data_IF_848435864366
#
_entry.id   IF_848435864366
#
_cell.length_a   1.000
_cell.length_b   1.000
_cell.length_c   1.000
_cell.angle_alpha   90.00
_cell.angle_beta   90.00
_cell.angle_gamma   90.00
#
_symmetry.space_group_name_H-M   'P 1'
#
loop_
_entity.id
_entity.type
_entity.pdbx_description
1 polymer ?
#
# COMPACT_ATOMS: atom_id res chain seq x y z
N UNK A 1 -0.41 17.96 -33.84
CA UNK A 1 -0.87 17.54 -35.36
C UNK A 1 -1.24 19.02 -35.87
N UNK A 2 -2.13 20.24 -35.61
CA UNK A 2 -2.44 21.25 -36.04
C UNK A 2 -1.00 22.09 -36.33
N UNK A 3 -0.39 22.12 -36.03
CA UNK A 3 1.11 23.17 -36.10
C UNK A 3 1.75 22.47 -37.35
N UNK A 4 2.13 21.01 -37.17
CA UNK A 4 2.64 19.96 -38.15
C UNK A 4 2.50 20.58 -39.30
N UNK A 5 1.09 20.10 -39.90
CA UNK A 5 0.69 20.62 -41.25
C UNK A 5 0.67 22.19 -41.49
N UNK A 6 1.18 22.60 -41.04
CA UNK A 6 0.80 24.25 -41.34
C UNK A 6 2.80 23.94 -41.82
N UNK A 7 3.67 23.55 -40.76
CA UNK A 7 4.69 23.84 -41.44
C UNK A 7 5.10 23.21 -42.52
N UNK A 8 4.19 21.85 -43.03
CA UNK A 8 4.67 21.18 -44.29
C UNK A 8 4.33 22.39 -45.37
N UNK A 9 2.78 22.77 -45.56
CA UNK A 9 2.25 23.54 -46.13
C UNK A 9 3.06 24.71 -46.69
N UNK A 10 3.95 25.76 -45.66
CA UNK A 10 5.00 26.83 -46.13
C UNK A 10 6.19 26.20 -46.10
N UNK A 11 6.94 24.58 -46.23
CA UNK A 11 7.52 24.18 -46.84
C UNK A 11 7.20 24.35 -48.13
N UNK A 12 6.18 23.51 -48.56
CA UNK A 12 5.92 23.58 -49.89
C UNK A 12 5.60 24.48 -50.67
N UNK A 13 4.85 25.69 -50.11
CA UNK A 13 5.25 27.08 -50.70
C UNK A 13 6.20 27.73 -50.90
N UNK A 14 6.99 27.27 -50.03
CA UNK A 14 8.12 28.21 -50.15
C UNK A 14 9.42 27.36 -51.79
N UNK A 15 9.39 25.89 -51.33
CA UNK A 15 9.77 25.25 -52.86
C UNK A 15 9.12 25.10 -53.85
N UNK A 16 7.99 25.70 -54.28
CA UNK A 16 7.53 25.79 -55.71
C UNK A 16 6.98 24.49 -55.61
N UNK A 17 6.28 23.50 -55.10
CA UNK A 17 6.19 22.22 -55.27
C UNK A 17 5.12 21.79 -56.35
N UNK A 18 5.19 20.79 -57.21
CA UNK A 18 4.77 20.28 -58.04
C UNK A 18 3.04 19.56 -57.76
N UNK A 19 2.37 19.65 -58.64
CA UNK A 19 0.63 19.25 -58.13
C UNK A 19 0.57 17.75 -58.03
N UNK A 20 2.26 16.96 -58.41
CA UNK A 20 2.21 15.60 -58.60
C UNK A 20 2.79 15.06 -57.21
N UNK A 21 3.62 16.30 -56.83
CA UNK A 21 4.24 15.75 -55.03
C UNK A 21 3.02 15.88 -54.02
N UNK A 22 2.30 16.92 -54.25
CA UNK A 22 1.40 17.86 -53.48
C UNK A 22 -0.21 16.31 -53.21
N UNK A 23 -0.23 15.99 -54.69
CA UNK A 23 -1.23 15.13 -54.71
C UNK A 23 -0.41 13.15 -53.69
N UNK A 24 0.71 13.15 -54.39
CA UNK A 24 1.27 12.18 -53.38
C UNK A 24 1.21 12.26 -51.84
N UNK A 25 1.60 13.53 -51.51
CA UNK A 25 2.11 13.85 -49.84
C UNK A 25 0.20 13.80 -49.24
N UNK A 26 -0.65 14.80 -50.27
CA UNK A 26 -2.01 14.33 -49.47
C UNK A 26 -2.25 13.21 -49.77
N UNK A 27 -2.17 11.98 -50.29
CA UNK A 27 -2.57 10.89 -50.32
C UNK A 27 -1.46 9.76 -49.00
N UNK A 28 -0.28 10.02 -48.69
CA UNK A 28 -0.02 9.61 -47.40
C UNK A 28 -0.26 9.97 -46.33
N UNK A 29 -0.89 10.85 -46.16
CA UNK A 29 -1.47 11.44 -44.91
C UNK A 29 -2.93 11.78 -44.87
N UNK A 30 -3.16 11.33 -46.32
CA UNK A 30 -4.98 10.59 -45.90
C UNK A 30 -5.71 11.89 -45.63
N UNK A 31 -5.30 12.82 -46.10
CA UNK A 31 -6.43 14.22 -46.19
C UNK A 31 -7.13 14.21 -47.14
N UNK A 32 -7.36 13.07 -47.95
CA UNK A 32 -8.63 12.97 -48.82
C UNK A 32 -9.67 12.31 -48.20
N UNK A 33 -10.10 12.19 -46.86
CA UNK A 33 -10.80 11.80 -46.10
C UNK A 33 -11.92 12.96 -45.88
N UNK A 34 -12.78 13.10 -46.39
CA UNK A 34 -13.88 14.14 -45.67
C UNK A 34 -14.42 13.56 -44.53
N UNK A 35 -13.73 13.49 -43.79
CA UNK A 35 -14.26 13.29 -42.25
C UNK A 35 -15.56 14.12 -42.15
N UNK A 36 -16.56 13.48 -42.42
CA UNK A 36 -17.68 14.00 -42.49
C UNK A 36 -18.23 14.58 -40.73
N UNK A 37 -18.14 15.50 -40.20
CA UNK A 37 -17.78 16.19 -39.30
C UNK A 37 -19.66 16.80 -39.24
N UNK A 38 -20.01 15.58 -38.15
CA UNK A 38 -21.71 15.43 -38.40
C UNK A 38 -21.60 16.33 -37.12
N UNK A 39 -22.61 17.27 -37.46
CA UNK A 39 -23.00 18.23 -36.94
C UNK A 39 -23.06 18.48 -35.45
N UNK A 40 -22.96 16.91 -35.03
CA UNK A 40 -22.59 16.43 -33.57
C UNK A 40 -21.05 16.78 -32.92
N UNK A 41 -20.32 16.92 -33.77
CA UNK A 41 -18.64 16.61 -33.69
C UNK A 41 -18.40 18.37 -33.58
N UNK A 42 -18.76 19.69 -34.23
CA UNK A 42 -18.75 20.36 -34.55
C UNK A 42 -18.57 21.38 -32.76
N UNK A 43 -20.01 21.35 -31.78
CA UNK A 43 -20.05 21.49 -30.74
C UNK A 43 -19.74 21.03 -29.65
N UNK A 44 -18.91 21.55 -29.12
CA UNK A 44 -18.27 20.54 -27.69
C UNK A 44 -19.36 21.27 -26.58
N UNK A 45 -20.53 20.37 -26.20
CA UNK A 45 -21.59 20.61 -25.33
C UNK A 45 -20.70 20.70 -24.36
N UNK A 46 -21.20 22.25 -23.76
CA UNK A 46 -20.94 23.14 -22.20
C UNK A 46 -21.18 21.76 -21.46
N UNK A 47 -20.04 20.98 -20.75
CA UNK A 47 -20.80 19.99 -19.32
C UNK A 47 -21.42 21.15 -18.32
N UNK A 48 -22.50 21.07 -17.93
CA UNK A 48 -22.81 21.49 -16.46
C UNK A 48 -21.70 21.43 -15.42
N UNK A 49 -21.19 22.53 -15.08
CA UNK A 49 -20.39 22.35 -13.96
C UNK A 49 -21.19 21.75 -13.02
N UNK A 50 -20.84 20.34 -12.79
CA UNK A 50 -21.50 19.73 -11.16
C UNK A 50 -21.41 20.65 -10.24
N UNK A 51 -22.57 21.09 -9.86
CA UNK A 51 -22.36 21.75 -8.51
C UNK A 51 -21.68 20.71 -7.12
N UNK A 52 -20.48 21.39 -6.93
CA UNK A 52 -19.53 20.89 -6.02
C UNK A 52 -20.38 20.44 -5.01
N UNK A 53 -21.65 20.43 -4.43
CA UNK A 53 -22.59 19.61 -3.40
C UNK A 53 -23.07 18.17 -4.11
N UNK A 54 -22.70 18.04 -5.45
CA UNK A 54 -23.33 17.15 -6.13
C UNK A 54 -21.98 15.78 -6.24
N UNK A 55 -20.74 16.12 -5.97
CA UNK A 55 -19.24 15.38 -5.84
C UNK A 55 -19.19 15.23 -4.47
N UNK A 56 -19.53 15.68 -3.46
CA UNK A 56 -19.52 14.97 -2.10
C UNK A 56 -20.73 13.93 -2.08
N UNK A 57 -19.44 12.72 -2.15
CA UNK A 57 -20.40 11.96 -1.96
C UNK A 57 -19.82 12.11 -0.58
N UNK A 58 -20.78 11.35 0.46
CA UNK A 58 -20.57 10.90 1.85
C UNK A 58 -19.30 9.90 1.67
N UNK A 59 -18.16 10.26 2.47
CA UNK A 59 -17.31 9.69 2.93
C UNK A 59 -18.05 8.32 3.75
N UNK A 60 -18.21 7.27 2.62
CA UNK A 60 -18.45 5.96 3.39
C UNK A 60 -17.70 5.96 5.10
N UNK A 61 -17.98 5.82 6.10
CA UNK A 61 -17.55 5.40 7.07
C UNK A 61 -16.44 4.44 6.85
N UNK A 62 -15.64 4.23 7.26
CA UNK A 62 -14.64 2.86 6.75
C UNK A 62 -15.24 2.50 8.17
N UNK A 63 -15.32 1.31 8.21
CA UNK A 63 -15.76 0.35 8.97
C UNK A 63 -14.83 0.21 10.21
N UNK A 64 -14.73 0.36 11.46
CA UNK A 64 -13.32 0.67 12.11
C UNK A 64 -13.40 -1.44 12.05
N UNK A 65 -12.27 -1.60 11.77
CA UNK A 65 -11.17 -2.94 11.82
C UNK A 65 -12.20 -3.67 13.37
N UNK A 66 -12.23 -4.69 13.31
CA UNK A 66 -12.62 -5.72 15.01
C UNK A 66 -10.28 -6.11 15.22
N UNK A 67 -10.52 -6.35 16.07
CA UNK A 67 -9.34 -7.04 16.91
C UNK A 67 -8.61 -7.95 16.14
N UNK A 68 -9.47 -9.31 16.02
CA UNK A 68 -9.06 -10.30 15.05
C UNK A 68 -8.55 -9.65 13.38
N UNK A 69 -9.36 -9.09 12.66
CA UNK A 69 -9.61 -8.24 11.55
C UNK A 69 -8.20 -7.41 11.11
N UNK A 70 -7.66 -6.89 12.21
CA UNK A 70 -6.18 -6.28 12.32
C UNK A 70 -4.88 -6.90 12.59
N UNK A 71 -5.46 -7.86 13.17
CA UNK A 71 -4.68 -9.08 13.88
C UNK A 71 -4.78 -9.99 12.33
N UNK A 72 -5.69 -10.64 11.61
CA UNK A 72 -5.20 -11.20 10.18
C UNK A 72 -4.53 -10.33 9.05
N UNK A 73 -4.75 -8.67 9.18
CA UNK A 73 -4.11 -8.08 7.99
C UNK A 73 -2.80 -7.84 8.45
N UNK A 74 -2.40 -7.99 9.89
CA UNK A 74 -0.78 -8.38 10.04
C UNK A 74 -0.31 -9.04 9.26
N UNK A 75 -0.98 -10.41 9.74
CA UNK A 75 -0.40 -11.92 8.64
C UNK A 75 0.06 -11.41 7.48
N UNK A 76 -0.74 -10.69 6.74
CA UNK A 76 -0.92 -10.54 4.95
C UNK A 76 0.71 -9.67 4.97
N UNK A 77 1.02 -8.76 6.45
CA UNK A 77 2.33 -8.00 6.21
C UNK A 77 3.50 -8.52 7.40
N UNK A 78 4.30 -9.90 7.40
CA UNK A 78 5.12 -9.93 8.18
C UNK A 78 6.07 -8.55 8.93
N UNK A 79 5.91 -7.97 9.37
CA UNK A 79 6.71 -6.62 9.34
C UNK A 79 8.20 -7.02 10.31
N UNK A 80 8.24 -8.35 10.88
CA UNK A 80 8.88 -8.94 11.37
C UNK A 80 9.28 -10.63 10.92
N UNK A 81 10.44 -10.90 10.90
CA UNK A 81 10.60 -12.28 10.75
C UNK A 81 10.69 -13.20 12.04
N UNK A 82 10.49 -14.66 11.24
CA UNK A 82 10.01 -15.66 12.61
C UNK A 82 11.82 -15.64 13.67
N UNK A 83 12.72 -15.23 12.78
CA UNK A 83 14.06 -14.86 13.18
C UNK A 83 14.21 -14.24 14.50
N UNK A 84 13.84 -12.78 14.04
CA UNK A 84 13.65 -11.76 14.88
C UNK A 84 12.78 -12.02 15.89
N UNK A 85 11.56 -12.81 15.94
CA UNK A 85 10.87 -12.63 17.44
C UNK A 85 11.96 -13.92 18.39
N UNK A 86 12.25 -14.66 17.17
CA UNK A 86 13.14 -16.07 18.24
C UNK A 86 14.36 -14.73 18.83
N UNK A 87 15.04 -14.11 18.40
CA UNK A 87 15.85 -13.14 18.30
C UNK A 87 16.11 -12.50 19.89
N UNK A 88 14.80 -11.77 19.41
CA UNK A 88 13.93 -11.15 20.75
C UNK A 88 13.48 -12.03 21.60
N UNK A 89 13.19 -12.97 21.92
CA UNK A 89 13.11 -13.94 23.16
C UNK A 89 14.71 -14.33 23.54
N UNK A 90 14.94 -15.36 22.62
CA UNK A 90 16.99 -15.31 23.02
C UNK A 90 17.84 -14.34 23.56
N UNK A 91 17.27 -12.87 23.21
CA UNK A 91 17.99 -11.97 23.57
C UNK A 91 18.26 -11.68 24.95
N UNK A 92 16.80 -11.94 25.54
CA UNK A 92 16.94 -11.68 26.87
C UNK A 92 16.52 -12.86 27.38
N UNK A 93 16.79 -13.54 27.27
CA UNK A 93 16.99 -15.15 28.07
C UNK A 93 17.84 -15.88 28.82
N UNK A 94 17.57 -15.74 30.31
CA UNK A 94 18.28 -16.04 31.03
C UNK A 94 18.22 -18.29 31.46
N UNK A 95 19.11 -18.99 31.43
CA UNK A 95 19.18 -20.03 31.81
C UNK A 95 17.70 -20.50 31.61
N UNK A 96 17.47 -20.78 29.98
CA UNK A 96 16.32 -21.05 29.34
C UNK A 96 14.89 -20.66 29.71
N UNK A 97 14.75 -19.53 29.97
CA UNK A 97 13.80 -18.58 30.66
C UNK A 97 13.85 -17.60 30.04
N UNK A 98 12.75 -16.80 29.62
CA UNK A 98 12.61 -15.47 29.25
C UNK A 98 11.97 -14.61 30.47
N UNK A 99 11.98 -14.48 31.33
CA UNK A 99 10.69 -13.22 31.95
C UNK A 99 10.74 -12.01 31.44
N UNK A 100 9.85 -11.40 30.91
CA UNK A 100 9.03 -10.11 30.38
C UNK A 100 8.78 -9.65 32.24
N UNK A 101 9.68 -8.35 32.39
CA UNK A 101 9.30 -7.21 33.15
C UNK A 101 9.17 -5.72 32.80
N UNK A 102 9.97 -4.84 33.73
CA UNK A 102 9.49 -3.11 33.01
C UNK A 102 10.46 -2.65 32.40
N UNK A 103 11.82 -3.75 32.10
CA UNK A 103 12.81 -3.54 31.42
C UNK A 103 12.80 -3.97 30.13
N UNK A 104 12.07 -4.90 29.98
CA UNK A 104 12.23 -5.60 28.77
C UNK A 104 11.01 -4.86 27.58
N UNK A 105 10.91 -4.21 27.77
CA UNK A 105 10.32 -2.90 27.02
C UNK A 105 10.54 -1.20 26.57
N UNK A 106 11.29 -1.21 25.57
CA UNK A 106 12.36 0.34 25.39
C UNK A 106 11.75 0.99 24.40
N UNK A 107 11.05 0.59 23.32
CA UNK A 107 10.28 0.96 22.31
C UNK A 107 8.92 0.07 21.67
N UNK A 108 8.20 0.88 20.92
CA UNK A 108 7.06 0.25 20.28
C UNK A 108 7.08 -1.22 19.26
N UNK A 109 8.40 -0.90 18.97
CA UNK A 109 9.13 -2.01 18.49
C UNK A 109 9.25 -3.54 19.47
N UNK A 110 9.70 -3.41 20.36
CA UNK A 110 9.79 -4.50 21.54
C UNK A 110 8.77 -4.92 22.23
N UNK A 111 7.17 -3.95 22.23
CA UNK A 111 6.06 -4.33 22.23
C UNK A 111 5.36 -4.98 21.21
N UNK A 112 5.47 -4.59 20.10
CA UNK A 112 4.69 -5.44 18.95
C UNK A 112 5.86 -6.87 19.09
N UNK A 113 7.17 -6.67 19.31
CA UNK A 113 7.65 -8.47 19.30
C UNK A 113 7.12 -9.39 20.57
N UNK A 114 7.06 -8.40 21.51
CA UNK A 114 6.43 -8.95 22.61
C UNK A 114 4.75 -9.96 22.10
N UNK A 115 3.71 -9.17 21.63
CA UNK A 115 2.95 -9.36 21.47
C UNK A 115 2.79 -10.70 19.95
N UNK A 116 4.06 -10.55 19.22
CA UNK A 116 4.07 -11.46 18.33
C UNK A 116 4.66 -12.67 18.85
N UNK A 117 5.57 -12.56 19.85
CA UNK A 117 6.11 -13.91 20.67
C UNK A 117 5.38 -14.27 21.18
N UNK A 118 4.29 -13.97 21.92
CA UNK A 118 3.31 -14.62 22.91
C UNK A 118 2.50 -15.39 21.76
N UNK A 119 2.14 -14.91 20.18
CA UNK A 119 1.38 -15.94 19.48
C UNK A 119 2.21 -16.29 18.88
N UNK A 120 3.58 -16.92 18.76
CA UNK A 120 4.20 -17.19 18.41
C UNK A 120 4.67 -18.71 19.56
N UNK A 121 4.63 -18.46 20.84
CA UNK A 121 5.32 -19.15 21.62
C UNK A 121 3.69 -19.83 21.94
N UNK A 122 2.38 -19.87 21.79
CA UNK A 122 1.31 -20.55 22.01
C UNK A 122 0.37 -21.58 20.49
N UNK A 123 1.33 -21.27 19.92
CA UNK A 123 1.17 -22.44 18.32
C UNK A 123 1.98 -24.03 18.67
N UNK A 124 1.59 -24.53 18.62
CA UNK A 124 2.51 -26.22 19.13
C UNK A 124 3.33 -27.03 18.22
N UNK A 125 3.96 -25.96 17.23
CA UNK A 125 5.52 -26.03 16.30
C UNK A 125 6.65 -26.06 16.86
N UNK A 126 5.98 -24.26 18.06
CA UNK A 126 7.23 -23.19 18.36
C UNK A 126 7.74 -23.76 19.39
N UNK A 127 9.29 -23.36 19.20
CA UNK A 127 10.47 -23.57 20.37
C UNK A 127 9.74 -23.15 21.47
N UNK A 128 8.71 -22.67 21.85
CA UNK A 128 8.89 -22.20 23.08
C UNK A 128 7.24 -21.98 23.48
N UNK A 129 7.20 -22.37 24.73
CA UNK A 129 6.10 -21.85 25.51
C UNK A 129 5.99 -20.55 26.34
N UNK A 130 4.72 -20.15 26.90
CA UNK A 130 4.81 -19.66 27.99
C UNK A 130 4.29 -20.40 29.28
N UNK A 131 4.72 -20.21 30.28
CA UNK A 131 4.01 -20.70 31.49
C UNK A 131 3.08 -19.67 31.99
N UNK A 132 2.02 -20.33 31.86
CA UNK A 132 0.55 -19.90 32.20
C UNK A 132 0.44 -19.31 33.63
N UNK A 133 0.74 -18.39 33.99
CA UNK A 133 0.77 -19.13 35.80
C UNK A 133 -0.04 -17.36 36.20
N UNK A 134 -0.76 -17.15 37.08
CA UNK A 134 -1.80 -15.66 37.16
C UNK A 134 -0.58 -14.53 37.08
N UNK A 135 -0.53 -14.04 36.12
CA UNK A 135 0.41 -12.88 35.49
C UNK A 135 -0.32 -11.66 35.99
N UNK A 136 1.02 -10.95 37.03
CA UNK A 136 0.72 -9.83 37.62
C UNK A 136 1.11 -8.71 36.44
N UNK A 137 0.28 -7.65 36.07
CA UNK A 137 0.55 -7.19 35.07
C UNK A 137 1.77 -5.87 35.44
N UNK A 138 2.22 -5.68 34.64
CA UNK A 138 3.48 -4.82 33.86
C UNK A 138 2.92 -3.52 33.77
N UNK A 139 3.47 -2.24 34.44
CA UNK A 139 3.12 -0.74 33.51
C UNK A 139 4.89 -0.33 33.43
N UNK A 140 4.93 -0.33 31.62
CA UNK A 140 6.22 0.38 31.57
C UNK A 140 5.96 1.50 30.33
N UNK A 141 6.87 2.46 30.56
CA UNK A 141 6.52 3.09 29.31
C UNK A 141 5.45 3.65 28.43
N UNK A 142 4.41 3.58 29.01
CA UNK A 142 2.90 3.89 29.11
C UNK A 142 2.14 2.70 28.47
N UNK A 143 2.84 1.44 28.32
CA UNK A 143 2.11 0.12 27.94
C UNK A 143 1.77 -0.53 29.05
N UNK A 144 0.81 -1.80 28.90
CA UNK A 144 0.47 -1.99 30.17
C UNK A 144 -0.03 -3.87 29.77
N UNK A 145 0.69 -4.62 29.94
CA UNK A 145 0.88 -6.53 29.50
C UNK A 145 1.19 -7.55 31.06
N UNK A 146 0.64 -8.37 30.85
CA UNK A 146 1.09 -9.50 31.73
C UNK A 146 2.48 -9.65 32.13
N UNK A 147 2.87 -9.97 32.94
CA UNK A 147 4.24 -10.78 33.41
C UNK A 147 4.51 -11.99 33.00
N UNK A 148 4.74 -12.05 31.36
CA UNK A 148 4.72 -13.11 30.62
C UNK A 148 6.26 -13.70 31.04
N UNK A 149 6.34 -15.04 30.84
CA UNK A 149 7.44 -15.83 31.19
C UNK A 149 7.48 -16.73 30.33
N UNK A 150 8.40 -16.41 29.22
CA UNK A 150 8.71 -17.51 27.90
C UNK A 150 9.48 -18.40 28.13
N UNK A 151 9.71 -19.87 27.82
CA UNK A 151 10.23 -20.96 28.22
C UNK A 151 10.89 -21.85 26.99
N UNK A 152 11.75 -22.56 26.91
CA UNK A 152 12.06 -23.08 25.90
C UNK A 152 11.47 -24.29 26.07
N UNK A 153 11.00 -25.27 25.22
CA UNK A 153 10.28 -26.56 25.12
C UNK A 153 11.48 -27.53 24.89
N UNK A 154 11.63 -28.49 26.01
CA UNK A 154 12.52 -29.40 25.73
C UNK A 154 12.34 -30.53 24.91
N UNK A 155 12.98 -30.48 24.14
CA UNK A 155 12.68 -31.81 23.16
C UNK A 155 12.40 -33.25 23.87
#
# INVERSE_FOLDING_TARGET
MKGLVIKLLNHMSEYGCPEEELTAVSAGMNLSQMTILSEKSLYKRRKTKADFTEQLKDEEESEELSMEEVLNLNKVRNRYSQKEIEAFIEGSMADGKMVVDEQTIHSDQDFEKLILAYDYSTRRKSPYKVEEEDSEMVHSGGYTYPRLVFVRRTR
#
